data_IF_545510641867
#
_entry.id   IF_545510641867
#
_cell.length_a   1.000
_cell.length_b   1.000
_cell.length_c   1.000
_cell.angle_alpha   90.00
_cell.angle_beta   90.00
_cell.angle_gamma   90.00
#
_symmetry.space_group_name_H-M   'P 1'
#
loop_
_entity.id
_entity.type
_entity.pdbx_description
1 polymer ?
#
# COMPACT_ATOMS: atom_id res chain seq x y z
N UNK A 1 -1.93 19.60 17.15
CA UNK A 1 -2.16 20.88 16.36
C UNK A 1 -1.13 20.73 15.16
N UNK A 2 -2.06 20.97 13.81
CA UNK A 2 -1.45 20.58 12.87
C UNK A 2 -0.81 21.73 12.26
N UNK A 3 0.29 21.53 11.88
CA UNK A 3 0.80 22.59 11.14
C UNK A 3 1.13 22.35 9.78
N UNK A 4 0.03 23.38 9.44
CA UNK A 4 0.38 23.18 7.66
C UNK A 4 1.56 22.93 7.20
N UNK A 5 1.59 22.42 5.91
CA UNK A 5 2.95 22.54 5.06
C UNK A 5 3.35 23.97 4.22
N UNK A 6 4.17 23.79 4.76
CA UNK A 6 4.81 25.87 3.73
C UNK A 6 5.68 25.62 2.78
N UNK A 7 4.96 25.71 1.88
CA UNK A 7 6.17 25.37 0.32
C UNK A 7 6.88 27.18 0.44
N UNK A 8 8.34 26.00 0.71
CA UNK A 8 9.61 27.22 0.85
C UNK A 8 10.26 27.73 -0.47
N UNK A 9 9.20 26.82 -1.82
CA UNK A 9 9.90 27.72 -2.94
C UNK A 9 9.01 26.68 -3.82
N UNK A 10 8.06 27.69 -4.27
CA UNK A 10 7.69 26.87 -5.86
C UNK A 10 8.19 26.55 -7.25
N UNK A 11 8.11 25.50 -7.36
CA UNK A 11 8.48 25.14 -8.84
C UNK A 11 7.83 25.15 -9.89
N UNK A 12 8.31 24.46 -10.88
CA UNK A 12 7.35 24.43 -12.18
C UNK A 12 6.80 22.84 -12.11
N UNK A 13 5.27 22.81 -12.59
CA UNK A 13 5.02 21.71 -12.39
C UNK A 13 5.40 20.70 -13.81
N UNK A 14 6.11 19.57 -12.86
CA UNK A 14 6.68 19.03 -14.32
C UNK A 14 6.17 17.86 -15.31
N UNK A 15 6.05 17.95 -16.41
CA UNK A 15 5.87 16.59 -17.32
C UNK A 15 5.74 15.50 -17.15
N UNK A 16 5.05 14.60 -17.42
CA UNK A 16 5.12 12.65 -17.11
C UNK A 16 6.23 12.77 -17.60
N UNK A 17 6.66 12.83 -18.89
CA UNK A 17 8.26 12.11 -19.38
C UNK A 17 9.55 13.07 -18.65
N UNK A 18 8.93 14.32 -17.73
CA UNK A 18 10.46 14.75 -16.72
C UNK A 18 10.46 14.11 -15.87
N UNK A 19 9.03 13.34 -15.59
CA UNK A 19 9.18 12.79 -13.75
C UNK A 19 9.55 11.28 -14.40
N UNK A 20 9.62 10.76 -15.40
CA UNK A 20 10.19 9.66 -16.00
C UNK A 20 11.75 9.55 -16.04
N UNK A 21 12.09 10.75 -16.86
CA UNK A 21 13.64 10.75 -17.20
C UNK A 21 14.15 11.19 -15.55
N UNK A 22 13.77 12.14 -14.57
CA UNK A 22 14.35 12.17 -13.24
C UNK A 22 14.37 11.39 -12.23
N UNK A 23 13.44 10.73 -12.08
CA UNK A 23 13.15 9.54 -11.33
C UNK A 23 14.00 8.38 -11.73
N UNK A 24 14.58 7.61 -10.31
CA UNK A 24 15.23 6.00 -11.15
C UNK A 24 14.85 5.08 -11.68
N UNK A 25 14.97 3.84 -12.16
CA UNK A 25 14.01 3.49 -12.37
C UNK A 25 13.51 2.24 -11.02
N UNK A 26 14.12 1.93 -10.06
CA UNK A 26 14.31 1.44 -9.11
C UNK A 26 12.33 2.31 -8.17
N UNK A 27 12.03 3.36 -8.44
CA UNK A 27 11.37 3.91 -8.32
C UNK A 27 10.26 3.29 -8.71
N UNK A 28 9.08 2.75 -7.84
CA UNK A 28 7.53 2.28 -8.40
C UNK A 28 6.65 3.74 -9.30
N UNK A 29 5.99 3.70 -9.76
CA UNK A 29 5.03 4.98 -10.14
C UNK A 29 3.10 4.59 -10.22
N UNK A 30 2.46 4.98 -9.18
CA UNK A 30 0.77 4.75 -9.17
C UNK A 30 0.86 6.55 -9.99
N UNK A 31 0.02 5.95 -11.17
CA UNK A 31 -0.40 7.40 -12.15
C UNK A 31 -2.13 7.36 -12.20
N UNK A 32 -1.91 8.14 -10.87
CA UNK A 32 -3.36 8.84 -10.51
C UNK A 32 -4.14 9.56 -11.94
N UNK A 33 -5.37 9.00 -12.61
CA UNK A 33 -5.39 10.02 -13.84
C UNK A 33 -6.67 10.90 -13.50
N UNK A 34 -6.63 11.94 -12.71
CA UNK A 34 -7.46 13.26 -12.30
C UNK A 34 -8.32 13.61 -13.54
N UNK A 35 -9.50 13.64 -13.38
CA UNK A 35 -10.75 14.31 -14.03
C UNK A 35 -11.03 15.95 -13.72
N UNK A 36 -11.28 16.58 -14.36
CA UNK A 36 -11.86 17.77 -13.55
C UNK A 36 -13.19 17.88 -13.78
N UNK A 37 -13.88 16.65 -13.72
CA UNK A 37 -15.33 16.33 -13.80
C UNK A 37 -16.10 16.46 -12.25
N UNK A 38 -17.45 17.58 -12.66
CA UNK A 38 -18.06 17.60 -11.36
C UNK A 38 -18.78 16.49 -10.85
N UNK A 39 -19.04 16.59 -9.35
CA UNK A 39 -19.55 15.85 -8.40
C UNK A 39 -21.08 15.28 -8.95
N UNK A 40 -21.67 16.20 -10.04
CA UNK A 40 -23.40 15.63 -10.59
C UNK A 40 -22.80 14.85 -11.93
N UNK A 41 -21.71 14.71 -12.10
CA UNK A 41 -21.52 14.22 -13.42
C UNK A 41 -21.41 12.32 -13.32
N UNK A 42 -22.47 12.15 -13.97
CA UNK A 42 -22.62 10.72 -13.89
C UNK A 42 -21.46 9.66 -14.43
N UNK A 43 -21.03 10.08 -15.99
CA UNK A 43 -20.46 9.66 -16.69
C UNK A 43 -19.44 10.48 -17.61
N UNK A 44 -18.15 10.40 -17.52
CA UNK A 44 -17.16 11.28 -18.03
C UNK A 44 -17.34 11.09 -19.36
N UNK A 45 -17.74 12.58 -20.65
CA UNK A 45 -17.18 12.46 -21.81
C UNK A 45 -16.49 11.45 -22.61
N UNK A 46 -16.71 10.73 -23.56
CA UNK A 46 -15.45 9.96 -23.59
C UNK A 46 -14.70 10.05 -24.52
N UNK A 47 -15.12 11.45 -25.14
CA UNK A 47 -13.93 12.63 -25.69
C UNK A 47 -12.77 13.17 -25.10
N UNK A 48 -13.19 13.02 -23.82
CA UNK A 48 -12.55 13.86 -22.97
C UNK A 48 -11.48 12.69 -22.00
N UNK A 49 -12.21 11.69 -21.82
CA UNK A 49 -11.28 10.17 -21.77
C UNK A 49 -10.53 10.29 -22.52
N UNK A 50 -10.73 9.91 -23.65
CA UNK A 50 -10.01 9.47 -24.76
C UNK A 50 -8.80 10.90 -24.83
N UNK A 51 -9.07 12.14 -24.88
CA UNK A 51 -8.13 12.87 -24.93
C UNK A 51 -6.91 12.88 -23.51
N UNK A 52 -7.59 12.74 -22.64
CA UNK A 52 -6.18 12.50 -21.34
C UNK A 52 -5.98 10.95 -21.96
N UNK A 53 -6.48 10.08 -22.09
CA UNK A 53 -5.63 8.72 -22.43
C UNK A 53 -4.70 8.70 -23.49
N UNK A 54 -4.99 9.30 -23.94
CA UNK A 54 -3.65 9.92 -25.76
C UNK A 54 -2.55 10.38 -25.94
N UNK A 55 -2.74 11.43 -24.35
CA UNK A 55 -1.78 11.69 -23.95
C UNK A 55 -0.99 11.27 -23.18
N UNK A 56 -1.26 10.39 -22.50
CA UNK A 56 -0.93 9.87 -21.28
C UNK A 56 -0.39 8.28 -21.48
N UNK A 57 -0.51 7.44 -22.12
CA UNK A 57 -0.34 6.26 -22.50
C UNK A 57 0.95 6.31 -23.53
N UNK A 58 0.93 6.66 -24.58
CA UNK A 58 2.37 6.40 -25.15
C UNK A 58 3.67 7.48 -24.58
N UNK A 59 3.74 8.20 -23.60
CA UNK A 59 4.60 8.43 -22.64
C UNK A 59 4.85 7.30 -22.02
N UNK A 60 3.72 6.95 -21.08
CA UNK A 60 4.21 5.64 -20.21
C UNK A 60 4.50 4.71 -20.63
N UNK A 61 4.03 4.47 -22.02
CA UNK A 61 4.58 3.13 -22.49
C UNK A 61 6.43 2.87 -23.45
N UNK A 62 6.34 4.39 -23.80
CA UNK A 62 8.16 4.70 -24.07
C UNK A 62 9.18 4.82 -23.09
N UNK A 63 8.49 5.19 -21.71
CA UNK A 63 9.24 4.74 -20.59
C UNK A 63 9.68 4.12 -20.13
N UNK A 64 8.53 3.02 -20.12
CA UNK A 64 8.06 1.65 -19.91
C UNK A 64 9.44 0.85 -20.61
N UNK A 65 9.70 1.06 -22.16
CA UNK A 65 9.98 0.21 -22.76
C UNK A 65 11.57 0.52 -22.76
N UNK A 66 12.44 1.47 -22.33
CA UNK A 66 13.56 2.16 -22.34
C UNK A 66 13.84 2.33 -21.17
N UNK A 67 13.31 2.48 -20.23
CA UNK A 67 13.77 2.45 -18.54
C UNK A 67 13.60 1.20 -18.12
N UNK A 68 14.99 0.32 -18.02
CA UNK A 68 15.59 -0.56 -17.31
C UNK A 68 15.94 -0.71 -16.03
N UNK A 69 15.84 -1.43 -15.17
CA UNK A 69 16.08 -1.45 -14.17
C UNK A 69 17.92 -2.32 -14.20
N UNK A 70 18.94 -2.29 -13.26
CA UNK A 70 20.19 -2.78 -13.65
C UNK A 70 20.07 -4.14 -13.57
N UNK A 71 18.87 -4.90 -13.51
CA UNK A 71 18.48 -6.45 -13.58
C UNK A 71 17.85 -6.69 -15.07
N UNK A 72 17.73 -5.46 -16.14
CA UNK A 72 16.88 -5.28 -17.16
C UNK A 72 15.74 -5.34 -17.28
N UNK A 73 14.90 -5.22 -16.15
CA UNK A 73 13.21 -5.37 -15.53
C UNK A 73 12.88 -4.19 -15.89
N UNK A 74 11.49 -3.56 -16.17
CA UNK A 74 11.02 -2.54 -16.48
C UNK A 74 10.32 -2.12 -15.08
N UNK A 75 10.81 -0.51 -14.95
CA UNK A 75 9.68 -0.02 -13.63
C UNK A 75 8.50 -0.46 -13.19
N UNK A 76 8.51 -0.34 -12.30
CA UNK A 76 6.74 -0.74 -12.17
C UNK A 76 5.65 0.51 -11.78
N UNK A 77 4.60 -0.19 -12.98
CA UNK A 77 3.68 1.22 -12.56
C UNK A 77 2.41 0.65 -12.46
N UNK A 78 1.35 1.23 -11.85
CA UNK A 78 -0.34 0.94 -11.96
C UNK A 78 -0.75 2.30 -12.19
N UNK A 79 -1.57 2.17 -12.45
CA UNK A 79 -2.81 3.36 -12.70
C UNK A 79 -4.00 3.07 -12.03
N UNK A 80 -4.25 4.58 -11.65
CA UNK A 80 -5.55 4.43 -10.79
C UNK A 80 -5.98 5.82 -11.04
N UNK A 81 -7.55 5.68 -10.81
CA UNK A 81 -8.40 6.91 -11.03
C UNK A 81 -9.56 6.92 -10.03
N UNK A 82 -9.97 8.01 -9.70
CA UNK A 82 -11.27 7.95 -8.81
C UNK A 82 -13.01 8.13 -9.83
N UNK A 83 -12.28 8.21 -11.33
CA UNK A 83 -13.38 8.57 -12.59
C UNK A 83 -13.46 7.11 -13.10
N UNK A 84 -15.25 6.05 -13.03
CA UNK A 84 -14.83 4.70 -13.12
C UNK A 84 -14.93 4.76 -14.85
N UNK A 85 -15.11 5.90 -15.37
CA UNK A 85 -15.13 6.02 -17.44
C UNK A 85 -13.91 5.53 -17.66
N UNK A 86 -12.76 6.40 -16.82
CA UNK A 86 -11.56 6.65 -17.02
C UNK A 86 -10.60 4.84 -16.30
N UNK A 87 -11.16 4.33 -15.99
CA UNK A 87 -10.68 2.99 -15.63
C UNK A 87 -11.18 2.08 -16.55
N UNK A 88 -12.26 2.28 -16.80
CA UNK A 88 -12.81 1.10 -18.01
C UNK A 88 -11.88 1.42 -18.94
N UNK A 89 -11.62 2.43 -19.39
CA UNK A 89 -11.02 2.63 -20.75
C UNK A 89 -9.77 2.60 -20.52
N UNK A 90 -9.06 2.59 -19.42
CA UNK A 90 -7.45 2.45 -19.04
C UNK A 90 -7.66 0.54 -19.16
N UNK A 91 -8.29 -0.14 -19.04
CA UNK A 91 -8.15 -1.84 -19.07
C UNK A 91 -9.08 -1.96 -20.15
N UNK A 92 -10.08 -1.42 -20.98
CA UNK A 92 -9.75 -1.73 -22.35
C UNK A 92 -8.58 -1.32 -23.22
N UNK A 93 -7.42 -0.33 -22.83
CA UNK A 93 -6.46 0.04 -23.73
C UNK A 93 -5.07 -0.72 -23.87
N UNK A 94 -4.92 -1.13 -22.35
CA UNK A 94 -3.79 -1.89 -21.72
C UNK A 94 -4.02 -2.75 -21.33
N UNK A 95 -3.19 -3.88 -21.09
CA UNK A 95 -3.41 -5.18 -20.52
C UNK A 95 -2.00 -5.34 -19.41
N UNK A 96 -0.79 -4.12 -19.68
CA UNK A 96 0.17 -4.27 -19.41
C UNK A 96 0.66 -3.90 -18.33
N UNK A 97 -0.34 -2.76 -17.44
CA UNK A 97 -0.48 -2.04 -16.04
C UNK A 97 -1.55 -2.37 -14.82
N UNK A 98 -1.48 -2.81 -14.00
CA UNK A 98 -3.10 -3.41 -12.99
C UNK A 98 -3.12 -1.95 -13.03
N UNK A 99 -4.64 -2.01 -13.34
CA UNK A 99 -5.17 -0.62 -13.23
C UNK A 99 -6.10 -1.08 -11.24
N UNK A 100 -6.27 0.40 -10.88
CA UNK A 100 -6.65 0.22 -9.56
C UNK A 100 -7.74 1.75 -8.94
N UNK A 101 -9.23 1.34 -9.04
CA UNK A 101 -10.15 2.21 -8.33
C UNK A 101 -10.07 2.78 -7.31
N UNK A 102 -10.00 4.15 -7.18
CA UNK A 102 -10.06 4.64 -6.10
C UNK A 102 -11.55 5.65 -5.66
N UNK A 103 -12.16 4.80 -4.87
CA UNK A 103 -13.23 5.59 -4.61
C UNK A 103 -13.50 6.31 -2.98
N UNK A 104 -14.23 7.62 -2.86
CA UNK A 104 -14.45 7.31 -2.02
C UNK A 104 -15.11 7.50 -0.47
N UNK A 105 -15.83 6.32 -1.35
CA UNK A 105 -16.55 5.33 -0.80
C UNK A 105 -17.98 6.06 0.46
N UNK A 106 -18.11 7.13 -0.02
CA UNK A 106 -19.31 7.78 0.54
C UNK A 106 -18.72 9.20 1.17
N UNK A 107 -17.43 9.11 1.13
CA UNK A 107 -16.97 10.58 2.11
C UNK A 107 -16.98 11.46 1.41
N UNK A 108 -17.43 11.52 0.33
CA UNK A 108 -17.66 12.69 -0.66
C UNK A 108 -19.19 12.22 -1.18
N UNK A 109 -19.70 13.33 -1.70
CA UNK A 109 -21.03 13.55 -1.76
C UNK A 109 -20.88 13.40 -3.87
N UNK A 110 -21.71 12.24 -4.89
CA UNK A 110 -21.52 11.85 -5.74
C UNK A 110 -22.62 11.30 -6.38
N UNK A 111 -23.13 11.81 -7.74
CA UNK A 111 -24.28 11.28 -8.31
C UNK A 111 -23.98 9.92 -8.63
N UNK A 112 -22.92 9.29 -9.05
CA UNK A 112 -22.23 8.22 -9.47
C UNK A 112 -22.55 6.94 -8.17
N UNK A 113 -23.60 6.17 -8.12
CA UNK A 113 -23.17 5.17 -6.97
C UNK A 113 -22.61 4.61 -7.22
N UNK A 114 -21.54 4.22 -8.06
CA UNK A 114 -20.45 3.36 -7.99
C UNK A 114 -19.18 3.61 -7.04
N UNK A 115 -19.11 5.42 -6.86
CA UNK A 115 -18.23 6.34 -5.98
C UNK A 115 -18.58 6.15 -4.24
N UNK A 116 -19.85 4.96 -4.12
CA UNK A 116 -20.72 5.68 -2.85
C UNK A 116 -20.30 5.33 -1.99
N UNK A 117 -19.86 3.55 -1.84
CA UNK A 117 -19.63 3.07 -1.05
C UNK A 117 -18.33 2.08 -1.02
N UNK A 118 -17.66 1.09 -0.11
CA UNK A 118 -17.11 -0.04 -0.64
C UNK A 118 -17.51 -1.26 -1.19
N UNK A 119 -18.36 -1.76 -1.12
CA UNK A 119 -19.02 -2.61 -1.48
C UNK A 119 -19.53 -2.40 -2.64
N UNK A 120 -19.95 -1.00 -3.24
CA UNK A 120 -20.25 -0.41 -4.42
C UNK A 120 -19.10 -0.68 -5.84
N UNK A 121 -17.72 0.41 -4.86
CA UNK A 121 -16.45 -0.33 -5.25
C UNK A 121 -15.97 -1.49 -5.78
N UNK A 122 -16.27 -2.14 -5.23
CA UNK A 122 -15.71 -3.83 -5.42
C UNK A 122 -16.69 -4.09 -6.29
N UNK A 123 -17.89 -4.39 -6.41
CA UNK A 123 -18.87 -4.64 -7.32
C UNK A 123 -18.37 -4.52 -8.46
N UNK A 124 -18.03 -2.95 -9.00
CA UNK A 124 -17.83 -2.23 -10.28
C UNK A 124 -16.29 -2.75 -9.89
N UNK A 125 -15.46 -2.62 -9.78
CA UNK A 125 -13.65 -2.90 -9.73
C UNK A 125 -13.59 -4.62 -10.21
N UNK A 126 -14.31 -4.97 -9.65
CA UNK A 126 -14.62 -7.10 -10.30
C UNK A 126 -15.09 -6.77 -11.49
N UNK A 127 -16.31 -6.36 -11.58
CA UNK A 127 -16.75 -6.30 -13.04
C UNK A 127 -15.96 -5.77 -14.31
N UNK A 128 -15.23 -4.93 -13.92
CA UNK A 128 -14.58 -4.30 -14.55
C UNK A 128 -13.18 -5.08 -14.89
N UNK A 129 -12.86 -5.85 -13.92
CA UNK A 129 -11.61 -6.50 -14.14
C UNK A 129 -10.24 -5.78 -13.72
N UNK A 130 -10.67 -4.95 -12.68
CA UNK A 130 -9.41 -4.32 -12.12
C UNK A 130 -8.72 -5.27 -11.33
N UNK A 131 -7.72 -4.55 -10.58
CA UNK A 131 -6.85 -5.36 -9.90
C UNK A 131 -7.49 -5.38 -8.41
N UNK A 132 -7.95 -4.30 -8.27
CA UNK A 132 -8.32 -3.68 -6.83
C UNK A 132 -8.59 -2.39 -6.82
N UNK A 133 -8.82 -1.97 -5.11
CA UNK A 133 -9.54 -0.99 -5.13
C UNK A 133 -8.68 -0.24 -4.34
N UNK A 134 -8.93 1.17 -4.04
CA UNK A 134 -7.96 2.31 -2.93
C UNK A 134 -8.82 2.87 -2.61
N UNK A 135 -9.15 2.70 -1.01
CA UNK A 135 -10.21 3.83 -0.63
C UNK A 135 -9.52 4.22 0.89
N UNK A 136 -10.44 5.56 1.53
CA UNK A 136 -9.77 6.38 2.56
C UNK A 136 -9.79 5.21 3.59
N UNK A 137 -8.55 5.20 4.14
CA UNK A 137 -8.54 4.59 5.30
C UNK A 137 -9.34 4.97 6.95
N UNK A 138 -9.99 6.59 6.46
CA UNK A 138 -11.11 6.70 7.79
C UNK A 138 -12.35 6.28 7.58
N UNK A 139 -13.05 5.45 6.40
CA UNK A 139 -13.60 4.90 6.24
C UNK A 139 -13.67 3.30 6.35
N UNK A 140 -12.29 2.32 5.68
CA UNK A 140 -12.16 1.22 5.71
C UNK A 140 -11.81 0.86 7.60
N UNK A 141 -11.02 1.09 8.25
CA UNK A 141 -11.39 1.69 9.64
C UNK A 141 -12.52 1.05 10.79
N UNK A 142 -13.47 1.65 9.80
CA UNK A 142 -14.96 1.57 10.30
C UNK A 142 -15.41 0.23 9.94
N UNK A 143 -15.14 -0.47 8.76
CA UNK A 143 -15.71 -1.34 8.07
C UNK A 143 -14.66 -2.62 7.63
N UNK A 144 -13.68 -2.84 9.01
CA UNK A 144 -12.80 -4.03 8.54
C UNK A 144 -13.13 -4.97 7.86
N UNK A 145 -14.08 -5.31 8.43
CA UNK A 145 -14.83 -6.90 7.64
C UNK A 145 -14.36 -6.72 6.33
N UNK A 146 -14.84 -5.60 5.72
CA UNK A 146 -14.33 -5.25 3.62
C UNK A 146 -13.19 -6.02 3.20
N UNK A 147 -12.23 -6.09 4.30
CA UNK A 147 -10.67 -6.41 3.64
C UNK A 147 -11.19 -7.92 3.79
N UNK A 148 -11.88 -8.99 4.28
CA UNK A 148 -12.23 -10.31 4.09
C UNK A 148 -13.00 -10.25 2.78
N UNK A 149 -14.08 -9.45 2.43
CA UNK A 149 -14.83 -9.65 1.54
C UNK A 149 -13.90 -9.23 -0.01
N UNK A 150 -12.74 -7.92 0.16
CA UNK A 150 -12.13 -8.04 -1.58
C UNK A 150 -11.58 -9.51 -1.33
N UNK A 151 -10.82 -9.58 -0.63
CA UNK A 151 -10.09 -10.99 -0.45
C UNK A 151 -10.64 -12.04 -0.89
N UNK A 152 -11.85 -12.30 -0.59
CA UNK A 152 -12.36 -13.34 -1.30
C UNK A 152 -13.05 -13.03 -2.60
N UNK A 153 -13.24 -12.08 -3.05
CA UNK A 153 -13.41 -11.78 -4.53
C UNK A 153 -12.21 -11.31 -5.25
N UNK A 154 -11.12 -12.42 -4.52
CA UNK A 154 -9.65 -12.20 -5.44
C UNK A 154 -9.21 -10.37 -5.59
N UNK A 155 -9.83 -9.73 -4.79
CA UNK A 155 -9.04 -8.40 -5.44
C UNK A 155 -8.07 -7.48 -4.33
N UNK A 156 -7.24 -6.84 -4.53
CA UNK A 156 -6.19 -6.16 -3.81
C UNK A 156 -7.22 -4.99 -3.00
N UNK A 157 -6.88 -4.78 -2.22
CA UNK A 157 -6.83 -3.36 -1.17
C UNK A 157 -6.07 -2.41 -0.80
N UNK A 158 -6.31 -1.11 -1.35
CA UNK A 158 -5.07 -0.18 -0.41
C UNK A 158 -5.95 0.89 0.04
N UNK A 159 -5.37 1.60 0.74
CA UNK A 159 -5.84 2.93 1.34
C UNK A 159 -5.06 3.83 1.25
N UNK A 160 -5.68 5.17 1.14
CA UNK A 160 -5.39 6.39 1.39
C UNK A 160 -5.99 7.95 2.54
N UNK A 161 -5.63 8.33 2.66
CA UNK A 161 -5.68 9.11 3.84
C UNK A 161 -4.56 9.63 4.66
N UNK A 162 -5.40 10.37 5.96
CA UNK A 162 -4.71 11.07 6.83
C UNK A 162 -4.00 9.86 8.04
N UNK A 163 -5.20 8.76 8.44
CA UNK A 163 -4.94 7.88 8.75
C UNK A 163 -3.90 7.03 8.84
N UNK A 164 -3.61 6.77 7.58
CA UNK A 164 -2.22 6.36 6.90
C UNK A 164 -1.16 6.87 7.99
N UNK A 165 -0.98 8.20 8.50
CA UNK A 165 -0.11 8.39 8.78
C UNK A 165 0.26 7.84 10.49
N UNK A 166 -0.62 7.19 10.78
CA UNK A 166 -0.87 6.86 12.02
C UNK A 166 -0.29 5.43 11.74
N UNK A 167 0.74 5.46 12.93
CA UNK A 167 1.70 3.49 12.76
C UNK A 167 0.43 2.63 13.31
N UNK A 168 -0.32 2.93 14.12
CA UNK A 168 -1.50 1.59 14.91
C UNK A 168 -2.50 1.33 13.65
N UNK A 169 -2.88 2.45 12.94
CA UNK A 169 -3.91 2.65 12.34
C UNK A 169 -3.48 1.36 11.19
N UNK A 170 -1.93 1.84 10.44
CA UNK A 170 -1.35 0.97 9.02
C UNK A 170 -1.17 -0.33 9.22
N UNK A 171 -0.58 -0.64 11.04
CA UNK A 171 -0.50 -2.23 11.27
C UNK A 171 -1.95 -3.05 11.35
N UNK A 172 -2.64 -2.16 11.96
CA UNK A 172 -4.39 -3.25 12.11
C UNK A 172 -4.84 -3.07 10.66
N UNK A 173 -4.20 -2.22 9.48
CA UNK A 173 -4.96 -2.19 7.86
C UNK A 173 -4.06 -3.38 7.68
N UNK A 174 -2.67 -3.82 7.95
CA UNK A 174 -2.01 -4.46 7.48
C UNK A 174 -1.99 -5.88 7.98
N UNK A 175 -2.33 -6.29 9.17
CA UNK A 175 -2.61 -7.27 9.85
C UNK A 175 -4.14 -7.75 9.07
N UNK A 176 -5.45 -6.75 8.94
CA UNK A 176 -6.45 -7.92 8.23
C UNK A 176 -6.16 -7.61 6.42
N UNK A 177 -4.97 -7.35 5.90
CA UNK A 177 -4.55 -7.53 5.24
C UNK A 177 -4.43 -6.53 3.80
N UNK A 178 -4.81 -5.60 4.14
CA UNK A 178 -3.95 -4.51 3.15
C UNK A 178 -2.86 -4.39 2.37
N UNK A 179 -2.96 -4.20 1.55
CA UNK A 179 -1.88 -4.70 1.23
C UNK A 179 -0.45 -4.01 0.50
N UNK A 180 -1.27 -2.01 0.55
CA UNK A 180 -0.62 -1.02 0.33
C UNK A 180 -1.51 -0.19 0.94
N UNK A 181 -0.12 1.25 1.39
CA UNK A 181 -1.01 2.75 2.31
C UNK A 181 -0.25 3.92 1.01
N UNK A 182 -1.63 4.71 1.01
CA UNK A 182 -0.69 5.98 0.16
C UNK A 182 -0.61 6.64 1.80
N UNK A 183 1.04 7.42 1.61
CA UNK A 183 0.90 7.92 3.16
C UNK A 183 1.41 9.73 2.91
N UNK A 184 1.52 10.83 3.48
CA UNK A 184 2.14 11.67 3.14
C UNK A 184 3.52 11.75 4.07
N UNK A 185 3.76 11.20 5.13
CA UNK A 185 4.76 11.48 5.61
C UNK A 185 5.60 10.16 5.73
N UNK A 186 6.20 10.01 4.64
CA UNK A 186 7.07 9.17 4.08
C UNK A 186 8.14 8.78 5.25
N UNK A 187 9.59 9.92 5.08
CA UNK A 187 10.08 9.38 6.24
C UNK A 187 9.77 8.80 7.82
N UNK A 188 8.87 9.54 8.30
CA UNK A 188 8.26 9.42 9.35
C UNK A 188 7.90 7.71 9.70
N UNK A 189 7.09 7.15 8.88
CA UNK A 189 6.36 5.97 8.28
C UNK A 189 7.36 5.07 8.06
N UNK A 190 8.52 5.81 7.36
CA UNK A 190 9.58 4.46 6.64
C UNK A 190 9.91 3.80 7.94
N UNK A 191 10.86 5.08 8.77
CA UNK A 191 11.99 4.88 9.81
C UNK A 191 11.05 4.23 11.49
N UNK A 192 9.67 4.45 11.20
CA UNK A 192 9.13 3.49 12.54
C UNK A 192 8.79 2.19 12.19
N UNK A 193 8.31 2.26 10.71
CA UNK A 193 8.29 0.58 10.15
C UNK A 193 9.54 -0.09 10.46
N UNK A 194 11.02 0.65 9.93
CA UNK A 194 12.05 0.09 10.09
C UNK A 194 12.65 -0.24 11.31
N UNK A 195 12.02 0.64 12.45
CA UNK A 195 12.62 0.22 13.43
C UNK A 195 11.67 -0.40 14.38
N UNK A 196 10.80 -0.71 13.85
CA UNK A 196 9.77 -2.04 14.18
C UNK A 196 10.25 -3.50 14.11
N UNK A 197 10.88 -3.43 12.65
CA UNK A 197 11.41 -4.75 12.20
C UNK A 197 12.51 -5.52 12.63
N UNK A 198 13.52 -3.96 13.02
CA UNK A 198 14.50 -4.59 13.81
C UNK A 198 14.07 -5.09 15.24
N UNK A 199 13.44 -4.60 16.36
CA UNK A 199 13.05 -4.97 17.50
C UNK A 199 12.46 -6.34 17.26
N UNK A 200 11.95 -6.36 16.53
CA UNK A 200 11.24 -7.53 16.25
C UNK A 200 12.54 -9.00 15.81
N UNK A 201 13.05 -8.66 15.15
CA UNK A 201 14.28 -9.24 15.21
C UNK A 201 14.83 -9.33 15.61
N UNK A 202 15.31 -8.50 16.66
CA UNK A 202 16.00 -8.66 17.82
C UNK A 202 15.59 -9.28 18.80
N UNK A 203 14.25 -9.31 18.86
CA UNK A 203 13.36 -10.24 20.08
C UNK A 203 13.33 -12.03 19.89
N UNK A 204 13.15 -12.25 18.18
CA UNK A 204 13.16 -13.61 17.57
C UNK A 204 14.54 -14.23 18.21
N UNK A 205 15.21 -13.36 18.01
CA UNK A 205 17.14 -13.78 18.27
C UNK A 205 17.21 -14.09 19.44
N UNK A 206 16.53 -13.45 20.48
CA UNK A 206 16.79 -13.70 21.83
C UNK A 206 16.08 -14.59 22.42
N UNK A 207 14.98 -14.97 21.74
CA UNK A 207 13.68 -16.16 21.92
C UNK A 207 14.71 -17.36 21.44
N UNK A 208 15.52 -17.37 20.25
CA UNK A 208 15.98 -18.77 19.82
C UNK A 208 17.20 -18.84 21.10
N UNK A 209 17.76 -17.62 21.52
CA UNK A 209 18.78 -17.84 22.37
C UNK A 209 19.10 -18.53 23.46
N UNK A 210 17.68 -18.42 24.25
CA UNK A 210 16.85 -18.32 25.62
C UNK A 210 17.05 -19.75 25.09
N UNK A 211 16.17 -20.55 24.30
CA UNK A 211 15.71 -21.99 23.96
C UNK A 211 16.51 -22.75 23.36
N UNK A 212 18.03 -22.35 23.09
CA UNK A 212 19.46 -23.14 23.33
C UNK A 212 19.99 -23.35 24.08
N UNK A 213 20.42 -22.86 25.41
CA UNK A 213 20.57 -23.06 26.18
C UNK A 213 20.38 -24.55 26.98
N UNK A 214 21.55 -25.49 26.83
CA UNK A 214 20.94 -27.00 27.64
C UNK A 214 20.48 -26.99 28.94
N UNK A 215 19.62 -27.45 29.04
CA UNK A 215 18.83 -27.85 30.62
C UNK A 215 20.47 -28.62 30.92
N UNK A 216 20.89 -27.81 32.18
CA UNK A 216 21.69 -28.64 33.54
C UNK A 216 21.05 -29.33 33.77
N UNK A 217 21.29 -30.86 33.49
CA UNK A 217 20.84 -32.21 34.27
C UNK A 217 21.94 -32.14 35.93
N UNK A 218 20.84 -31.63 36.74
CA UNK A 218 22.13 -31.49 37.94
C UNK A 218 22.27 -32.83 38.13
N UNK A 219 23.74 -33.27 38.53
CA UNK A 219 23.72 -34.36 39.30
C UNK A 219 23.59 -34.34 40.80
N UNK A 220 23.44 -35.24 41.62
CA UNK A 220 22.92 -35.05 42.82
C UNK A 220 24.52 -35.25 43.55
N UNK A 221 24.57 -34.76 44.52
CA UNK A 221 25.84 -34.42 45.69
C UNK A 221 25.52 -35.43 46.49
N UNK A 222 26.71 -36.64 46.18
CA UNK A 222 26.63 -37.31 47.51
C UNK A 222 26.63 -36.60 48.49
N UNK A 223 26.30 -36.64 49.63
CA UNK A 223 26.27 -36.88 51.25
C UNK A 223 27.77 -37.33 51.61
N UNK A 224 29.06 -36.87 51.96
CA UNK A 224 29.84 -37.21 53.07
C UNK A 224 29.85 -36.84 53.98
N UNK A 225 29.37 -37.36 55.46
CA UNK A 225 29.64 -37.09 56.50
C UNK A 225 30.73 -38.02 57.24
N UNK A 226 31.68 -37.45 57.51
CA UNK A 226 32.91 -37.96 58.20
C UNK A 226 32.43 -37.92 59.75
N UNK A 227 33.15 -39.09 60.46
CA UNK A 227 33.36 -39.44 61.95
C UNK A 227 33.60 -40.74 62.37
N UNK A 228 35.59 -40.44 62.68
CA UNK A 228 36.04 -42.03 64.34
C UNK A 228 35.47 -43.18 64.04
N UNK A 229 36.32 -44.10 64.58
CA UNK A 229 36.89 -44.30 65.36
C UNK A 229 38.22 -45.57 65.37
N UNK A 230 38.76 -45.63 66.10
CA UNK A 230 40.02 -46.64 66.17
C UNK A 230 39.66 -47.85 66.04
N UNK A 231 40.82 -49.01 66.18
CA UNK A 231 41.62 -49.64 67.16
C UNK A 231 42.17 -50.73 66.22
N UNK A 232 43.82 -51.16 66.51
CA UNK A 232 44.11 -52.44 66.44
C UNK A 232 44.71 -53.10 65.08
#
# INVERSE_FOLDING_TARGET
MYEPWLCAEDDTIPTLDAVFRTLPPEVGFDIEIKMATGEEVVHTPAEEVDRMLTAILPVVQQHYATQLKPDGRPRAIMFSSFDPDVCLELRNRQATHPVYYLSGCGLYRHADERRTSIPAALTFAAGAGMRGIVVPASILLKNMDMVATARDSHMELMTYGLENNDLVSLKQQADAGVVAAIVDEVASVTAALGAEAQQQHGAQQAQQQQQAEPVRQEQPVGQAWGAGVTAA
#
